data_IF_127556738295
#
_entry.id   IF_127556738295
#
_cell.length_a   1.000
_cell.length_b   1.000
_cell.length_c   1.000
_cell.angle_alpha   90.00
_cell.angle_beta   90.00
_cell.angle_gamma   90.00
#
_symmetry.space_group_name_H-M   'P 1'
#
loop_
_entity.id
_entity.type
_entity.pdbx_description
1 polymer ?
#
# COMPACT_ATOMS: atom_id res chain seq x y z
N UNK A 1 42.67 18.16 12.80
CA UNK A 1 42.29 18.75 11.14
C UNK A 1 41.63 17.32 10.63
N UNK A 2 41.26 16.33 11.85
CA UNK A 2 41.05 14.95 11.33
C UNK A 2 39.30 15.06 11.76
N UNK A 3 38.76 15.89 12.73
CA UNK A 3 37.74 15.86 13.48
C UNK A 3 36.66 16.63 12.89
N UNK A 4 36.83 17.58 11.28
CA UNK A 4 35.89 18.54 11.06
C UNK A 4 35.20 17.31 9.65
N UNK A 5 35.90 16.11 9.22
CA UNK A 5 35.89 15.49 8.25
C UNK A 5 34.54 14.33 8.43
N UNK A 6 34.02 14.25 9.53
CA UNK A 6 33.11 13.15 10.40
C UNK A 6 31.61 13.78 10.16
N UNK A 7 31.61 15.25 10.25
CA UNK A 7 30.45 16.54 10.35
C UNK A 7 29.61 16.35 8.77
N UNK A 8 30.43 16.94 7.80
CA UNK A 8 30.14 16.24 6.62
C UNK A 8 29.90 15.44 6.20
N UNK A 9 30.33 14.38 6.52
CA UNK A 9 29.43 12.92 5.94
C UNK A 9 28.22 12.72 6.69
N UNK A 10 27.63 13.10 7.41
CA UNK A 10 26.18 13.07 8.16
C UNK A 10 25.51 14.29 7.39
N UNK A 11 26.31 15.44 6.61
CA UNK A 11 24.92 16.16 5.90
C UNK A 11 24.73 15.46 4.72
N UNK A 12 25.63 14.30 4.07
CA UNK A 12 24.99 14.00 2.57
C UNK A 12 24.18 12.57 2.77
N UNK A 13 24.00 12.40 4.19
CA UNK A 13 23.14 11.06 4.22
C UNK A 13 21.43 11.74 4.55
N UNK A 14 21.11 12.69 4.65
CA UNK A 14 19.98 13.27 4.48
C UNK A 14 19.28 13.92 3.07
N UNK A 15 19.93 13.50 1.61
CA UNK A 15 19.22 13.72 0.36
C UNK A 15 18.48 12.91 -0.12
N UNK A 16 18.59 11.63 0.27
CA UNK A 16 18.00 10.88 -0.08
C UNK A 16 16.77 10.30 0.46
N UNK A 17 16.15 11.01 1.64
CA UNK A 17 15.28 10.58 2.44
C UNK A 17 14.04 11.02 1.83
N UNK A 18 13.34 10.72 0.62
CA UNK A 18 11.86 10.63 0.81
C UNK A 18 11.76 11.67 -0.55
N UNK A 19 11.47 10.64 -1.86
CA UNK A 19 10.50 10.94 -3.27
C UNK A 19 9.56 11.53 -2.09
N UNK A 20 9.36 13.29 -1.93
CA UNK A 20 8.05 13.58 -1.43
C UNK A 20 6.96 13.28 -2.18
N UNK A 21 5.90 12.40 -2.19
CA UNK A 21 4.56 12.16 -2.65
C UNK A 21 3.79 13.35 -2.89
N UNK A 22 4.09 13.96 -1.59
CA UNK A 22 3.77 15.54 -1.81
C UNK A 22 3.15 16.42 -3.05
N UNK A 23 3.86 16.17 -4.06
CA UNK A 23 4.13 16.94 -5.13
C UNK A 23 2.98 16.65 -6.29
N UNK A 24 2.24 15.43 -6.26
CA UNK A 24 0.84 14.84 -7.16
C UNK A 24 0.07 14.33 -6.59
N UNK A 25 -1.39 14.92 -6.77
CA UNK A 25 -2.59 14.71 -6.55
C UNK A 25 -2.73 13.25 -7.01
N UNK A 26 -2.72 12.85 -8.00
CA UNK A 26 -2.62 11.85 -8.31
C UNK A 26 -2.04 10.59 -7.82
N UNK A 27 -0.25 11.07 -7.51
CA UNK A 27 0.17 9.93 -6.29
C UNK A 27 0.42 9.90 -5.17
N UNK A 28 -0.65 10.51 -4.46
CA UNK A 28 -0.87 11.06 -2.85
C UNK A 28 -2.03 10.14 -3.02
N UNK A 29 -3.12 10.14 -3.84
CA UNK A 29 -4.41 9.84 -3.81
C UNK A 29 -4.27 8.37 -4.46
N UNK A 30 -3.49 7.67 -5.74
CA UNK A 30 -3.59 6.12 -5.38
C UNK A 30 -2.66 5.52 -4.58
N UNK A 31 -1.69 6.35 -3.71
CA UNK A 31 -1.14 5.85 -2.63
C UNK A 31 -2.30 5.43 -1.62
N UNK A 32 -2.86 6.11 -1.35
CA UNK A 32 -3.99 6.37 -0.26
C UNK A 32 -5.03 5.09 -0.52
N UNK A 33 -5.28 4.99 -1.90
CA UNK A 33 -6.26 4.09 -2.76
C UNK A 33 -5.95 2.93 -2.08
N UNK A 34 -4.53 2.25 -2.61
CA UNK A 34 -3.46 1.01 -2.61
C UNK A 34 -3.99 0.65 -1.08
N UNK A 35 -3.77 1.36 0.04
CA UNK A 35 -2.76 1.51 1.61
C UNK A 35 -4.85 1.05 2.03
N UNK A 36 -5.51 2.18 1.55
CA UNK A 36 -7.14 1.80 2.25
C UNK A 36 -7.49 0.33 1.33
N UNK A 37 -6.90 -0.59 0.22
CA UNK A 37 -7.91 -1.60 -0.09
C UNK A 37 -6.87 -2.77 0.67
N UNK A 38 -5.66 -2.44 0.83
CA UNK A 38 -4.93 -3.56 1.62
C UNK A 38 -5.22 -3.44 3.31
N UNK A 39 -5.87 -2.82 3.86
CA UNK A 39 -6.42 -2.66 4.96
C UNK A 39 -7.50 -2.84 4.70
N UNK A 40 -8.33 -3.01 4.11
CA UNK A 40 -9.73 -3.30 3.88
C UNK A 40 -9.87 -4.87 3.73
N UNK A 41 -8.81 -5.38 2.81
CA UNK A 41 -8.69 -6.87 2.49
C UNK A 41 -8.30 -7.63 3.49
N UNK A 42 -7.17 -7.41 4.42
CA UNK A 42 -6.07 -7.73 5.62
C UNK A 42 -7.55 -7.63 6.53
N UNK A 43 -8.07 -6.85 6.63
CA UNK A 43 -9.27 -6.96 8.20
C UNK A 43 -10.43 -7.73 7.32
N UNK A 44 -10.35 -8.06 6.33
CA UNK A 44 -12.13 -9.21 6.30
C UNK A 44 -11.30 -10.67 6.11
N UNK A 45 -10.00 -10.74 5.92
CA UNK A 45 -9.36 -12.08 6.02
C UNK A 45 -8.86 -12.21 7.19
N UNK A 46 -8.76 -11.58 8.30
CA UNK A 46 -8.52 -11.61 9.37
C UNK A 46 -9.77 -11.74 10.28
N UNK A 47 -11.13 -10.95 10.24
CA UNK A 47 -12.20 -11.55 10.53
C UNK A 47 -12.53 -12.67 10.10
N UNK A 48 -11.95 -13.37 8.84
CA UNK A 48 -12.40 -14.51 8.34
C UNK A 48 -12.26 -15.91 9.96
N UNK A 49 -10.56 -15.56 9.73
CA UNK A 49 -9.66 -16.49 10.62
C UNK A 49 -9.85 -16.28 11.97
N UNK A 50 -10.80 -15.39 12.47
CA UNK A 50 -10.87 -14.97 13.94
C UNK A 50 -12.59 -15.56 14.21
N UNK A 51 -13.18 -15.80 13.09
CA UNK A 51 -14.74 -16.68 13.38
C UNK A 51 -14.37 -17.96 12.78
N UNK A 52 -13.27 -18.34 12.38
CA UNK A 52 -12.93 -19.42 11.61
C UNK A 52 -13.72 -20.05 10.55
N UNK A 53 -14.44 -18.81 9.82
CA UNK A 53 -14.80 -18.72 8.35
C UNK A 53 -14.01 -18.93 7.19
N UNK A 54 -14.11 -18.73 6.37
CA UNK A 54 -13.92 -18.23 5.32
C UNK A 54 -13.95 -16.50 5.01
N UNK A 55 -13.30 -15.99 4.49
CA UNK A 55 -13.35 -14.33 4.12
C UNK A 55 -14.97 -14.43 3.15
N UNK A 56 -15.20 -13.33 4.06
CA UNK A 56 -16.82 -12.84 3.20
C UNK A 56 -16.44 -12.35 1.87
N UNK A 57 -16.83 -12.96 0.89
CA UNK A 57 -16.47 -12.39 -0.60
C UNK A 57 -17.59 -11.17 -0.77
N UNK A 58 -18.42 -10.84 -0.37
CA UNK A 58 -19.36 -9.14 -0.81
C UNK A 58 -18.46 -8.61 0.16
N UNK A 59 -17.47 -8.80 1.05
CA UNK A 59 -16.84 -7.82 1.83
C UNK A 59 -15.17 -7.31 1.07
N UNK A 60 -15.23 -8.18 0.46
CA UNK A 60 -14.10 -8.57 -0.26
C UNK A 60 -14.26 -7.35 -1.25
N UNK A 61 -15.00 -7.92 -2.22
CA UNK A 61 -15.95 -7.26 -3.13
C UNK A 61 -15.85 -5.51 -2.94
N UNK A 62 -16.33 -5.26 -1.71
CA UNK A 62 -16.69 -4.09 -1.43
C UNK A 62 -15.41 -3.14 -1.32
N UNK A 63 -14.08 -3.88 -0.85
CA UNK A 63 -12.63 -3.20 -0.81
C UNK A 63 -12.12 -2.86 -2.45
N UNK A 64 -12.35 -3.81 -3.06
CA UNK A 64 -12.09 -3.81 -4.76
C UNK A 64 -12.94 -2.22 -5.32
N UNK A 65 -14.54 -2.23 -4.74
CA UNK A 65 -14.89 -1.20 -5.48
C UNK A 65 -14.67 0.28 -4.97
N UNK A 66 -14.44 0.02 -3.81
CA UNK A 66 -13.89 1.29 -3.06
C UNK A 66 -12.74 1.71 -3.62
N UNK A 67 -11.45 0.65 -3.72
CA UNK A 67 -10.23 1.07 -4.05
C UNK A 67 -10.65 1.46 -5.87
N UNK A 68 -11.63 0.73 -6.96
CA UNK A 68 -11.72 1.69 -8.03
C UNK A 68 -12.09 2.83 -8.49
N UNK A 69 -12.93 3.17 -7.42
CA UNK A 69 -13.86 4.36 -6.89
C UNK A 69 -12.44 5.55 -6.63
N UNK A 70 -11.25 5.21 -5.54
CA UNK A 70 -10.87 6.19 -5.58
C UNK A 70 -9.64 6.49 -6.45
N UNK A 71 -9.38 5.27 -7.05
CA UNK A 71 -8.29 4.86 -7.88
C UNK A 71 -8.51 5.90 -8.69
N UNK A 72 -9.86 5.81 -9.81
CA UNK A 72 -10.12 6.75 -10.90
C UNK A 72 -10.27 8.00 -10.43
N UNK A 73 -10.43 8.68 -9.39
CA UNK A 73 -11.01 9.97 -8.68
C UNK A 73 -9.66 10.40 -8.84
N UNK A 74 -8.15 9.36 -8.59
CA UNK A 74 -7.18 10.57 -7.96
C UNK A 74 -6.40 10.23 -9.56
N UNK A 75 -6.12 9.37 -10.40
CA UNK A 75 -5.69 9.44 -11.97
C UNK A 75 -6.37 10.62 -12.19
N UNK A 76 -7.89 10.99 -12.22
CA UNK A 76 -8.19 12.47 -12.78
C UNK A 76 -8.07 13.77 -12.19
N UNK A 77 -6.45 13.72 -11.36
CA UNK A 77 -5.71 14.54 -11.17
C UNK A 77 -4.49 15.04 -12.65
N UNK A 78 -4.38 13.79 -13.43
CA UNK A 78 -3.56 13.95 -14.06
C UNK A 78 -2.20 14.28 -14.11
N UNK A 79 -1.57 13.96 -12.69
CA UNK A 79 -0.15 14.49 -12.23
C UNK A 79 0.27 13.20 -11.95
N UNK A 80 0.50 12.27 -12.38
CA UNK A 80 0.96 11.05 -11.70
C UNK A 80 2.25 11.36 -12.09
N UNK A 81 3.43 10.56 -11.44
CA UNK A 81 4.68 11.38 -11.87
C UNK A 81 5.50 9.70 -10.85
N UNK A 82 5.00 8.92 -10.09
CA UNK A 82 5.47 7.99 -9.39
C UNK A 82 4.65 6.98 -9.24
N UNK A 83 3.19 7.29 -9.33
CA UNK A 83 2.07 5.67 -9.22
C UNK A 83 2.22 6.00 -10.87
N UNK A 84 1.45 4.42 -11.30
CA UNK A 84 0.69 4.31 -12.50
C UNK A 84 -0.41 5.15 -12.79
N UNK A 85 -1.00 5.32 -13.61
CA UNK A 85 -1.85 6.29 -14.21
C UNK A 85 -3.12 4.93 -14.70
N UNK A 86 -2.76 3.86 -14.33
CA UNK A 86 -3.48 3.18 -14.25
C UNK A 86 -3.96 2.03 -13.13
N UNK A 87 -5.26 1.75 -12.72
CA UNK A 87 -5.86 1.43 -12.04
C UNK A 87 -5.84 -0.02 -11.30
N UNK A 88 -5.39 -0.78 -12.42
CA UNK A 88 -5.65 -1.99 -12.63
C UNK A 88 -4.65 -2.68 -12.33
N UNK A 89 -2.92 -2.10 -12.63
CA UNK A 89 -1.85 -2.05 -12.29
C UNK A 89 -1.59 -2.21 -10.60
N UNK A 90 -2.20 -0.91 -9.98
CA UNK A 90 -1.83 -0.29 -8.72
C UNK A 90 -2.85 -1.62 -7.92
N UNK A 91 -4.15 -1.86 -8.47
CA UNK A 91 -4.95 -2.85 -8.32
C UNK A 91 -4.31 -4.70 -7.81
N UNK A 92 -3.64 -4.90 -8.90
CA UNK A 92 -2.90 -5.86 -8.59
C UNK A 92 -1.51 -5.62 -7.53
N UNK A 93 -0.98 -4.82 -7.72
CA UNK A 93 0.18 -4.42 -6.99
C UNK A 93 -0.31 -4.47 -5.22
N UNK A 94 -1.18 -4.04 -5.23
CA UNK A 94 -2.49 -3.88 -3.45
C UNK A 94 -2.46 -5.40 -3.22
N UNK A 95 -3.07 -5.77 -4.41
CA UNK A 95 -3.42 -7.52 -4.37
C UNK A 95 -2.54 -8.56 -3.92
N UNK A 96 -1.25 -8.66 -4.60
CA UNK A 96 -0.22 -9.28 -4.08
C UNK A 96 0.42 -9.25 -2.87
N UNK A 97 0.54 -7.14 -2.18
CA UNK A 97 0.94 -7.31 -0.82
C UNK A 97 0.09 -7.78 0.29
N UNK A 98 -1.62 -8.23 -0.14
CA UNK A 98 -2.32 -8.72 0.32
C UNK A 98 -2.18 -10.27 0.55
N UNK A 99 -1.60 -10.88 -0.72
CA UNK A 99 -1.77 -12.24 -0.59
C UNK A 99 -0.55 -12.59 0.26
N UNK A 100 0.72 -11.45 0.13
CA UNK A 100 1.81 -11.86 0.66
C UNK A 100 2.03 -11.94 2.47
N UNK A 101 1.45 -10.50 2.36
CA UNK A 101 1.10 -10.14 3.94
C UNK A 101 -0.13 -10.30 4.92
N UNK A 102 -1.32 -10.95 4.24
CA UNK A 102 -2.56 -11.11 5.21
C UNK A 102 -3.15 -12.29 4.95
N UNK A 103 -3.02 -13.05 3.64
CA UNK A 103 -3.55 -14.49 3.45
C UNK A 103 -2.22 -15.26 4.75
N UNK A 104 -2.33 -15.78 5.57
CA UNK A 104 -1.92 -16.31 6.75
C UNK A 104 -0.59 -17.28 6.29
N UNK A 105 0.52 -16.65 7.06
CA UNK A 105 2.02 -17.87 6.26
C UNK A 105 1.72 -19.36 6.13
N UNK A 106 1.88 -19.87 5.03
CA UNK A 106 1.85 -21.10 4.63
C UNK A 106 1.95 -22.34 6.30
N UNK A 107 2.93 -22.00 6.61
CA UNK A 107 3.55 -22.40 7.70
C UNK A 107 2.48 -23.02 9.09
N UNK A 108 1.41 -22.77 9.59
CA UNK A 108 0.23 -22.85 9.90
C UNK A 108 1.10 -22.40 11.43
N UNK A 109 1.71 -21.94 12.00
CA UNK A 109 2.79 -21.52 12.84
C UNK A 109 1.68 -20.28 14.07
N UNK A 110 0.24 -20.51 13.65
CA UNK A 110 -1.31 -19.79 14.79
C UNK A 110 -1.76 -21.54 15.08
N UNK A 111 -1.35 -22.19 14.99
CA UNK A 111 -1.44 -23.82 15.56
C UNK A 111 -0.84 -24.44 16.35
N UNK A 112 -0.40 -23.45 17.64
CA UNK A 112 0.32 -23.81 18.78
C UNK A 112 0.57 -23.08 19.72
#
# INVERSE_FOLDING_TARGET
MRRLSIAVALLFMLGAGGTAFAQSKCDAGVAKAKGKKVGCKCGVIAKGYAKGTAPDPTKLQKCTDKFTKSCTKAIGAADCSAQSSNCALNESEADMFVTDHCVGSPSGAFLE
#
